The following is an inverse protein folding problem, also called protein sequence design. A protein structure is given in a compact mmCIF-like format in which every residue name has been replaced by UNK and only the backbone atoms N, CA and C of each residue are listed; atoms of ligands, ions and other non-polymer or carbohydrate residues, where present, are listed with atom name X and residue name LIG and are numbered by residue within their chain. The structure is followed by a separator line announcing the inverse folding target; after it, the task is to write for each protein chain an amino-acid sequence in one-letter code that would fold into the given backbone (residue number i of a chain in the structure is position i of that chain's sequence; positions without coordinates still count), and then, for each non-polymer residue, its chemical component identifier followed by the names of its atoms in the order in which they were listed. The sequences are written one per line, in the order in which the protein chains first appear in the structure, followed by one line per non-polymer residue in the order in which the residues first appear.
data_IF_153632102008
#
_entry.id   IF_153632102008
#
_cell.length_a   1.000
_cell.length_b   1.000
_cell.length_c   1.000
_cell.angle_alpha   90.00
_cell.angle_beta   90.00
_cell.angle_gamma   90.00
#
_symmetry.space_group_name_H-M   'P 1'
#
loop_
_entity.id
_entity.type
_entity.pdbx_description
1 polymer ?
#
# COMPACT_ATOMS: atom_id res chain seq x y z
N UNK A 1 6.46 53.77 -32.53
CA UNK A 1 6.65 52.55 -31.86
C UNK A 1 6.80 52.59 -29.82
N UNK A 2 6.85 53.41 -29.81
CA UNK A 2 7.05 53.41 -27.95
C UNK A 2 6.46 54.15 -27.19
N UNK A 3 5.15 54.34 -27.43
CA UNK A 3 3.98 54.41 -26.63
C UNK A 3 3.42 53.42 -25.44
N UNK A 4 3.68 52.15 -25.94
CA UNK A 4 3.03 51.10 -25.20
C UNK A 4 3.76 50.58 -24.52
N UNK A 5 5.47 50.97 -24.45
CA UNK A 5 6.07 50.16 -23.22
C UNK A 5 6.09 50.86 -22.46
N UNK A 6 5.37 52.29 -22.50
CA UNK A 6 6.15 53.47 -21.33
C UNK A 6 4.80 52.95 -20.33
N UNK A 7 3.61 52.81 -20.97
CA UNK A 7 2.28 52.36 -20.57
C UNK A 7 2.58 51.28 -19.25
N UNK A 8 3.30 50.21 -20.42
CA UNK A 8 3.05 49.10 -19.19
C UNK A 8 4.29 49.22 -17.76
N UNK A 9 5.19 50.04 -18.34
CA UNK A 9 5.99 50.27 -16.87
C UNK A 9 5.48 51.28 -16.43
N UNK A 10 4.74 52.28 -16.64
CA UNK A 10 3.63 53.36 -15.68
C UNK A 10 2.77 52.27 -14.44
N UNK A 11 1.86 51.00 -15.23
CA UNK A 11 1.10 50.67 -15.22
C UNK A 11 2.11 49.19 -13.76
N UNK A 12 2.95 48.78 -14.34
CA UNK A 12 4.30 47.95 -12.82
C UNK A 12 4.37 48.91 -11.79
N UNK A 13 5.09 50.18 -12.18
CA UNK A 13 5.17 50.45 -10.92
C UNK A 13 4.22 51.15 -10.24
N UNK A 14 2.42 51.56 -10.78
CA UNK A 14 1.32 51.55 -9.68
C UNK A 14 0.95 50.33 -9.00
N UNK A 15 1.05 49.06 -9.58
CA UNK A 15 0.92 47.59 -9.17
C UNK A 15 2.07 47.42 -7.90
N UNK A 16 3.33 47.51 -7.95
CA UNK A 16 4.22 47.68 -6.80
C UNK A 16 3.79 48.89 -6.10
N UNK A 17 3.70 49.62 -6.11
CA UNK A 17 3.15 50.84 -5.36
C UNK A 17 2.02 50.88 -4.34
N UNK A 18 0.92 50.04 -5.07
CA UNK A 18 -0.12 49.25 -4.51
C UNK A 18 0.22 48.42 -3.90
N UNK A 19 0.91 47.58 -3.86
CA UNK A 19 1.05 46.08 -3.16
C UNK A 19 2.27 46.78 -2.27
N UNK A 20 3.05 47.42 -2.18
CA UNK A 20 3.39 47.91 -0.60
C UNK A 20 2.51 48.64 -0.09
N UNK A 21 1.87 49.56 -0.54
CA UNK A 21 1.06 50.30 0.60
C UNK A 21 -0.11 49.17 1.43
N UNK A 22 -0.23 48.30 0.45
CA UNK A 22 -1.10 46.91 1.24
C UNK A 22 -0.74 46.53 2.15
N UNK A 23 0.87 46.48 1.83
CA UNK A 23 1.80 45.27 2.80
C UNK A 23 1.80 46.27 4.00
N UNK A 24 1.61 48.12 4.09
CA UNK A 24 2.38 48.98 5.16
C UNK A 24 0.97 48.66 5.48
N UNK A 25 -0.19 48.78 4.89
CA UNK A 25 -1.61 48.42 5.99
C UNK A 25 -1.72 47.36 6.61
N UNK A 26 -0.84 46.05 6.47
CA UNK A 26 -1.11 44.93 6.63
C UNK A 26 -2.18 44.37 6.44
N UNK A 27 -3.38 44.15 5.16
CA UNK A 27 -4.17 43.84 4.60
C UNK A 27 -3.92 42.38 4.36
N UNK A 28 -2.78 42.14 4.65
CA UNK A 28 -1.95 40.47 4.17
C UNK A 28 -2.10 39.86 5.25
N UNK A 29 -2.18 40.61 6.84
CA UNK A 29 -2.39 40.01 7.82
C UNK A 29 -3.82 39.39 8.51
N UNK A 30 -3.69 38.36 8.57
CA UNK A 30 -5.04 37.32 9.02
C UNK A 30 -6.21 37.61 8.32
N UNK A 31 -5.21 37.07 6.87
CA UNK A 31 -6.06 36.35 5.84
C UNK A 31 -7.42 35.68 6.37
N UNK A 32 -8.02 35.20 5.77
CA UNK A 32 -9.28 33.90 5.49
C UNK A 32 -8.46 32.60 5.31
N UNK A 33 -7.83 32.05 5.89
CA UNK A 33 -7.26 30.50 6.17
C UNK A 33 -5.88 31.16 6.11
N UNK A 34 -5.13 32.09 6.65
CA UNK A 34 -4.37 31.86 7.01
C UNK A 34 -3.64 31.35 8.44
N UNK A 35 -2.54 29.97 8.45
CA UNK A 35 -2.19 28.92 9.53
C UNK A 35 -3.06 27.95 9.55
N UNK A 36 -4.24 27.72 8.83
CA UNK A 36 -5.07 26.94 8.98
C UNK A 36 -4.06 25.64 7.57
N UNK A 37 -4.55 24.57 8.12
CA UNK A 37 -4.01 23.58 6.93
C UNK A 37 -5.30 23.58 5.82
N UNK A 38 -3.86 23.37 4.25
CA UNK A 38 -4.86 23.74 3.45
C UNK A 38 -6.30 22.51 2.90
N UNK A 39 -7.39 23.04 3.05
CA UNK A 39 -8.60 22.04 2.52
C UNK A 39 -8.05 21.48 1.54
N UNK A 40 -7.37 20.86 1.48
CA UNK A 40 -7.29 19.21 0.34
C UNK A 40 -8.75 18.36 0.24
N UNK A 41 -10.00 19.41 0.00
CA UNK A 41 -10.95 18.27 -0.57
C UNK A 41 -10.69 18.03 -1.81
N UNK A 42 -9.84 17.43 -2.48
CA UNK A 42 -10.29 17.30 -4.15
C UNK A 42 -11.89 17.47 -4.08
N UNK A 43 -12.22 18.72 -4.16
CA UNK A 43 -13.61 18.80 -4.77
C UNK A 43 -13.29 18.24 -6.70
N UNK A 44 -13.41 16.67 -6.71
CA UNK A 44 -13.59 16.08 -7.53
C UNK A 44 -14.59 16.94 -8.90
N UNK A 45 -14.42 17.69 -9.33
CA UNK A 45 -15.90 18.37 -9.96
C UNK A 45 -16.39 17.32 -10.80
N UNK A 46 -15.93 16.58 -10.91
CA UNK A 46 -16.86 15.07 -11.92
C UNK A 46 -17.72 14.36 -11.33
N UNK A 47 -17.41 14.71 -9.76
CA UNK A 47 -18.30 13.63 -8.43
C UNK A 47 -19.37 14.47 -8.43
N UNK A 48 -20.82 14.06 -7.86
CA UNK A 48 -22.16 14.15 -7.47
C UNK A 48 -21.78 14.99 -5.97
N UNK A 49 -22.59 15.78 -5.49
CA UNK A 49 -22.77 16.20 -3.73
C UNK A 49 -23.44 15.09 -3.16
N UNK A 50 -23.73 14.68 -3.49
CA UNK A 50 -24.22 13.29 -3.11
C UNK A 50 -23.60 12.13 -2.60
N UNK A 51 -22.74 11.38 -3.37
CA UNK A 51 -21.67 10.58 -3.81
C UNK A 51 -20.35 11.00 -3.04
N UNK A 52 -20.38 12.60 -3.01
CA UNK A 52 -19.52 13.13 -2.20
C UNK A 52 -19.19 12.93 -0.86
N UNK A 53 -20.64 13.23 -0.05
CA UNK A 53 -20.91 13.03 1.26
C UNK A 53 -20.86 11.85 1.50
N UNK A 54 -21.73 10.36 0.50
CA UNK A 54 -21.20 9.57 1.14
C UNK A 54 -20.25 8.69 1.22
N UNK A 55 -18.91 9.03 0.38
CA UNK A 55 -17.60 8.81 0.30
C UNK A 55 -16.76 9.28 1.64
N UNK A 56 -17.21 10.53 1.62
CA UNK A 56 -17.46 11.40 3.44
C UNK A 56 -17.63 10.31 4.51
N UNK A 57 -18.53 9.99 4.84
CA UNK A 57 -19.43 9.52 5.72
C UNK A 57 -18.47 8.00 5.67
N UNK A 58 -18.62 7.45 4.78
CA UNK A 58 -17.95 5.87 4.77
C UNK A 58 -16.49 6.28 5.15
N UNK A 59 -15.70 7.14 5.13
CA UNK A 59 -14.49 7.47 5.66
C UNK A 59 -14.30 7.85 6.82
N UNK A 60 -15.07 8.59 7.14
CA UNK A 60 -15.43 8.92 9.09
C UNK A 60 -15.71 7.99 9.71
N UNK A 61 -16.52 6.69 8.98
CA UNK A 61 -17.03 5.55 9.97
C UNK A 61 -15.78 4.50 9.85
N UNK A 62 -14.55 4.84 9.40
CA UNK A 62 -13.55 3.87 8.90
C UNK A 62 -13.70 2.97 7.89
N UNK A 63 -14.85 2.86 6.69
CA UNK A 63 -15.28 2.01 6.27
C UNK A 63 -13.94 1.76 5.34
N UNK A 64 -13.83 0.62 5.00
CA UNK A 64 -12.42 0.00 4.27
C UNK A 64 -12.88 -0.52 2.61
N UNK A 65 -12.11 -0.36 1.65
CA UNK A 65 -12.85 -0.99 0.65
C UNK A 65 -12.48 -2.22 0.54
N UNK A 66 -13.06 -3.11 -0.02
CA UNK A 66 -13.11 -4.87 -0.66
C UNK A 66 -11.72 -4.92 -1.09
N UNK A 67 -11.32 -4.42 -2.37
CA UNK A 67 -10.11 -4.31 -2.56
C UNK A 67 -9.00 -3.85 -1.44
N UNK A 68 -8.85 -3.30 -0.91
CA UNK A 68 -7.81 -3.14 0.17
C UNK A 68 -7.87 -4.47 1.36
N UNK A 69 -9.20 -4.85 1.78
CA UNK A 69 -8.99 -5.99 2.63
C UNK A 69 -8.34 -7.03 1.56
N UNK A 70 -8.82 -7.72 0.72
CA UNK A 70 -8.32 -8.46 -0.16
C UNK A 70 -6.64 -8.58 -1.04
N UNK A 71 -5.81 -7.35 -0.72
CA UNK A 71 -4.35 -6.98 -0.95
C UNK A 71 -3.41 -8.03 0.24
N UNK A 72 -4.75 -7.27 1.18
CA UNK A 72 -4.07 -7.76 2.98
C UNK A 72 -3.93 -9.52 3.22
N UNK A 73 -4.92 -9.80 2.35
CA UNK A 73 -5.73 -11.32 2.39
C UNK A 73 -4.37 -11.77 1.91
N UNK A 74 -3.90 -11.51 0.51
CA UNK A 74 -3.22 -12.14 -0.59
C UNK A 74 -1.73 -11.98 0.03
N UNK A 75 -1.37 -10.81 0.43
CA UNK A 75 -0.25 -10.56 1.21
C UNK A 75 0.07 -11.58 2.02
N UNK A 76 -1.07 -11.61 3.48
CA UNK A 76 -0.62 -12.48 4.16
C UNK A 76 -0.45 -14.34 4.09
N UNK A 77 -1.48 -14.57 2.73
CA UNK A 77 -1.27 -16.17 2.09
C UNK A 77 -0.17 -16.41 0.83
N UNK A 78 0.24 -15.25 0.95
CA UNK A 78 1.95 -15.36 -0.29
C UNK A 78 2.85 -15.11 1.18
N UNK A 79 2.54 -14.71 1.90
CA UNK A 79 3.51 -14.96 3.54
C UNK A 79 3.41 -16.44 4.09
N UNK A 80 2.72 -17.05 4.24
CA UNK A 80 2.30 -18.45 5.19
C UNK A 80 3.02 -18.96 3.94
N UNK A 81 2.52 -19.34 2.67
CA UNK A 81 3.01 -20.47 1.36
C UNK A 81 4.47 -20.51 1.45
N UNK A 82 5.04 -19.00 1.47
CA UNK A 82 6.85 -18.51 1.54
C UNK A 82 7.12 -19.67 2.71
N UNK A 83 6.55 -19.20 3.69
CA UNK A 83 7.20 -19.41 5.17
C UNK A 83 7.27 -21.14 4.98
N UNK A 84 6.09 -21.79 4.83
CA UNK A 84 6.01 -22.92 4.60
C UNK A 84 6.75 -23.73 3.61
N UNK A 85 6.90 -22.96 2.57
CA UNK A 85 7.90 -23.48 2.05
C UNK A 85 9.52 -23.75 2.20
N UNK A 86 10.20 -22.52 3.13
CA UNK A 86 11.05 -22.48 3.58
C UNK A 86 11.28 -23.02 4.76
N UNK A 87 10.64 -23.43 5.43
CA UNK A 87 10.25 -24.37 6.56
C UNK A 87 10.84 -25.68 6.04
N UNK A 88 9.93 -26.26 4.92
CA UNK A 88 10.10 -27.38 4.38
C UNK A 88 11.56 -27.58 3.93
N UNK A 89 12.20 -26.73 3.36
CA UNK A 89 13.28 -26.90 2.71
C UNK A 89 14.46 -26.61 3.95
N UNK A 90 14.09 -26.18 4.81
CA UNK A 90 15.22 -26.03 6.06
C UNK A 90 15.37 -27.39 6.88
N UNK A 91 14.35 -28.51 6.17
CA UNK A 91 14.22 -29.94 7.21
C UNK A 91 15.47 -30.58 6.03
N UNK A 92 15.92 -30.38 4.62
CA UNK A 92 16.32 -30.81 3.61
C UNK A 92 17.69 -30.47 3.84
N UNK A 93 18.76 -31.35 3.39
CA UNK A 93 20.34 -31.27 3.41
C UNK A 93 20.73 -29.79 2.66
N UNK A 94 22.16 -29.87 2.21
CA UNK A 94 22.58 -28.66 1.70
C UNK A 94 22.46 -28.88 0.08
N UNK A 95 22.04 -27.78 -0.84
CA UNK A 95 21.94 -27.35 -1.55
C UNK A 95 23.17 -28.25 -2.68
N UNK A 96 23.06 -28.21 -3.78
CA UNK A 96 21.98 -29.15 -4.46
C UNK A 96 21.70 -30.18 -4.04
N UNK A 97 19.91 -30.44 -4.08
CA UNK A 97 19.61 -31.65 -3.51
C UNK A 97 19.37 -32.72 -4.81
N UNK A 98 20.06 -33.82 -3.63
CA UNK A 98 20.13 -35.74 -4.75
C UNK A 98 19.34 -36.61 -4.18
N UNK A 99 18.62 -37.40 -5.33
CA UNK A 99 17.95 -38.87 -5.03
C UNK A 99 16.81 -38.43 -4.34
N UNK A 100 16.15 -39.10 -3.15
CA UNK A 100 15.15 -38.81 -2.37
C UNK A 100 14.66 -37.52 -2.02
N UNK A 101 15.49 -36.88 -1.55
CA UNK A 101 15.31 -35.12 -0.91
C UNK A 101 14.77 -34.60 -2.02
N UNK A 102 14.63 -34.60 -3.22
CA UNK A 102 14.48 -33.69 -4.65
C UNK A 102 13.23 -33.97 -4.53
N UNK A 103 12.89 -35.84 -4.30
CA UNK A 103 11.58 -35.88 -4.77
C UNK A 103 10.79 -35.61 -4.00
N UNK A 104 11.19 -35.71 -2.62
CA UNK A 104 10.68 -34.70 -1.12
C UNK A 104 9.90 -33.88 -1.47
N UNK A 105 11.39 -32.43 -1.82
CA UNK A 105 10.82 -31.30 -2.51
C UNK A 105 9.90 -31.03 -3.29
N UNK A 106 10.19 -31.92 -4.46
CA UNK A 106 9.15 -32.26 -5.68
C UNK A 106 7.72 -31.99 -4.84
N UNK A 107 7.19 -33.48 -4.32
CA UNK A 107 5.74 -33.85 -3.18
C UNK A 107 5.66 -32.45 -2.33
N UNK A 108 6.30 -31.95 -1.63
CA UNK A 108 6.22 -31.03 -0.59
C UNK A 108 6.00 -29.47 -2.01
N UNK A 109 6.16 -29.02 -2.87
CA UNK A 109 6.04 -28.24 -3.72
C UNK A 109 4.20 -28.25 -4.64
N UNK A 110 4.55 -29.87 -4.85
CA UNK A 110 3.27 -29.77 -5.51
C UNK A 110 1.82 -29.67 -4.72
N UNK A 111 1.80 -30.43 -2.94
CA UNK A 111 1.08 -30.60 -2.01
C UNK A 111 0.17 -28.72 -1.90
N UNK A 112 1.28 -27.79 -2.64
CA UNK A 112 0.79 -26.54 -2.20
C UNK A 112 0.57 -25.92 -3.26
N UNK A 113 0.55 -26.38 -4.56
CA UNK A 113 -0.32 -25.94 -5.89
C UNK A 113 -1.97 -25.69 -5.50
N UNK A 114 -2.13 -26.21 -4.94
CA UNK A 114 -4.06 -25.98 -4.27
C UNK A 114 -3.96 -24.82 -3.79
N UNK A 115 -3.18 -24.15 -3.05
CA UNK A 115 -2.83 -23.46 -2.26
C UNK A 115 -2.52 -21.98 -3.12
N UNK A 116 -1.86 -22.14 -3.92
CA UNK A 116 -1.25 -21.03 -5.00
C UNK A 116 -2.28 -20.52 -5.89
N UNK A 117 -2.93 -21.55 -6.35
CA UNK A 117 -4.07 -21.69 -7.16
C UNK A 117 -5.10 -20.92 -6.44
N UNK A 118 -5.50 -20.60 -4.83
CA UNK A 118 -5.95 -20.16 -4.47
C UNK A 118 -6.13 -18.61 -4.12
N UNK A 119 -4.43 -18.55 -4.05
CA UNK A 119 -4.49 -16.89 -4.05
C UNK A 119 -4.18 -16.49 -5.22
N UNK A 120 -3.86 -17.29 -6.82
CA UNK A 120 -3.87 -16.70 -7.91
C UNK A 120 -5.47 -16.68 -8.33
N UNK A 121 -6.84 -17.35 -7.89
CA UNK A 121 -8.20 -16.53 -7.60
C UNK A 121 -8.22 -15.22 -7.16
N UNK A 122 -7.81 -15.07 -5.85
CA UNK A 122 -8.09 -13.92 -4.82
C UNK A 122 -7.17 -12.55 -5.47
N UNK A 123 -6.02 -12.98 -6.48
CA UNK A 123 -5.65 -11.78 -7.27
C UNK A 123 -6.06 -11.36 -8.91
N UNK A 124 -6.67 -12.51 -9.25
CA UNK A 124 -7.78 -12.44 -10.34
C UNK A 124 -9.21 -11.20 -10.15
N UNK A 125 -9.51 -11.65 -8.62
CA UNK A 125 -10.75 -10.92 -7.90
C UNK A 125 -10.60 -9.51 -7.81
N UNK A 126 -8.90 -9.41 -7.10
CA UNK A 126 -8.39 -8.02 -6.59
C UNK A 126 -8.00 -7.27 -7.92
N UNK A 127 -7.50 -7.81 -8.92
CA UNK A 127 -7.51 -7.08 -10.20
C UNK A 127 -8.76 -6.61 -11.04
N UNK A 128 -9.87 -7.20 -10.81
CA UNK A 128 -11.00 -6.99 -11.55
C UNK A 128 -11.84 -5.35 -10.34
N UNK A 129 -10.89 -5.64 -9.09
CA UNK A 129 -12.06 -4.69 -8.02
C UNK A 129 -11.60 -3.71 -8.33
N UNK A 130 -9.90 -3.68 -8.38
CA UNK A 130 -9.13 -2.47 -8.09
C UNK A 130 -9.25 -1.28 -9.28
N UNK A 131 -9.42 0.09 -8.69
CA UNK A 131 -9.99 0.86 -9.90
C UNK A 131 -8.35 1.85 -10.61
N UNK A 132 -7.50 1.19 -9.64
CA UNK A 132 -6.16 1.63 -10.16
C UNK A 132 -5.07 0.89 -10.78
N UNK A 133 -5.03 0.75 -12.22
CA UNK A 133 -4.41 0.08 -13.43
C UNK A 133 -2.99 -0.21 -12.95
N UNK A 134 -1.89 0.60 -12.17
CA UNK A 134 -0.75 0.49 -11.33
C UNK A 134 -0.93 -0.46 -10.08
N UNK A 135 -1.83 -0.72 -9.37
CA UNK A 135 -1.73 -1.65 -8.37
C UNK A 135 -2.27 -3.12 -8.63
N UNK A 136 -2.75 -3.39 -9.78
CA UNK A 136 -2.97 -4.77 -10.24
C UNK A 136 -1.54 -5.49 -9.97
N UNK A 137 -1.70 -6.47 -9.79
CA UNK A 137 -0.73 -7.82 -9.11
C UNK A 137 -0.74 -9.04 -10.26
N UNK A 138 0.62 -9.51 -10.61
CA UNK A 138 0.84 -10.92 -10.93
C UNK A 138 -0.05 -12.13 -10.14
N UNK A 139 -0.25 -13.16 -11.22
CA UNK A 139 -0.35 -14.42 -10.27
C UNK A 139 1.28 -14.77 -9.87
N UNK A 140 0.84 -15.28 -8.22
CA UNK A 140 1.81 -16.13 -7.92
C UNK A 140 2.30 -17.37 -8.93
N UNK A 141 3.82 -17.12 -8.52
CA UNK A 141 4.42 -18.79 -9.33
C UNK A 141 4.85 -19.57 -8.30
N UNK A 142 4.21 -20.52 -8.02
CA UNK A 142 5.10 -21.46 -6.92
C UNK A 142 6.81 -21.92 -7.55
N UNK A 143 6.24 -22.47 -9.01
CA UNK A 143 7.73 -23.06 -9.68
C UNK A 143 8.95 -21.67 -9.02
N UNK A 144 8.57 -20.83 -9.60
CA UNK A 144 9.36 -19.60 -9.61
C UNK A 144 10.09 -19.22 -7.79
N UNK A 145 9.06 -19.43 -7.20
CA UNK A 145 9.33 -19.10 -5.98
C UNK A 145 9.98 -20.40 -4.87
N UNK A 146 9.64 -21.42 -5.07
CA UNK A 146 10.22 -22.74 -4.79
C UNK A 146 11.66 -22.78 -5.54
N UNK A 147 12.51 -22.50 -6.36
CA UNK A 147 13.67 -22.36 -7.55
C UNK A 147 14.59 -21.06 -6.37
N UNK A 148 13.75 -20.03 -6.09
CA UNK A 148 14.58 -18.85 -5.26
C UNK A 148 14.46 -19.36 -3.95
N UNK A 149 13.61 -20.37 -3.05
CA UNK A 149 14.09 -20.73 -1.87
C UNK A 149 14.83 -21.74 -1.59
N UNK A 150 15.51 -22.59 -2.79
CA UNK A 150 16.07 -23.44 -3.46
C UNK A 150 17.63 -22.96 -3.10
N UNK A 151 17.56 -21.50 -3.70
CA UNK A 151 18.67 -20.81 -4.47
C UNK A 151 19.39 -20.32 -3.41
N UNK A 152 18.58 -19.32 -2.56
CA UNK A 152 18.99 -19.12 -1.13
C UNK A 152 19.36 -19.88 0.34
N UNK A 153 20.29 -19.16 0.44
CA UNK A 153 21.07 -20.09 1.39
C UNK A 153 20.26 -19.82 2.80
N UNK A 154 18.92 -20.59 3.14
CA UNK A 154 18.51 -20.71 4.16
C UNK A 154 19.57 -21.13 5.80
N UNK A 155 20.02 -21.18 7.26
CA UNK A 155 20.22 -21.17 7.58
C UNK A 155 19.94 -22.94 8.20
N UNK A 156 20.05 -24.48 8.35
CA UNK A 156 19.52 -25.47 8.53
C UNK A 156 19.10 -24.91 10.17
N UNK A 157 17.81 -24.99 10.49
CA UNK A 157 17.14 -24.98 11.95
C UNK A 157 17.68 -26.76 12.59
N UNK A 158 18.67 -26.77 12.94
CA UNK A 158 18.64 -27.87 14.38
C UNK A 158 16.99 -28.56 14.69
N UNK A 159 16.92 -29.26 14.66
CA UNK A 159 14.87 -29.83 15.21
C UNK A 159 15.26 -29.61 16.50
N UNK A 160 14.31 -28.41 17.11
CA UNK A 160 13.80 -28.70 18.81
C UNK A 160 12.34 -29.47 19.26
N UNK A 161 12.99 -30.13 19.64
CA UNK A 161 12.15 -31.15 20.41
C UNK A 161 11.04 -30.15 21.03
N UNK A 162 10.03 -30.59 20.89
CA UNK A 162 8.65 -30.10 21.42
C UNK A 162 8.46 -30.71 22.72
N UNK A 163 8.24 -29.21 23.77
CA UNK A 163 7.36 -29.82 25.10
C UNK A 163 6.49 -28.61 25.33
N UNK A 164 5.37 -29.33 25.29
CA UNK A 164 4.23 -28.59 25.68
C UNK A 164 4.23 -27.61 27.24
N UNK A 165 3.49 -26.80 27.59
CA UNK A 165 1.98 -26.09 27.47
C UNK A 165 2.27 -24.94 28.64
N UNK A 166 1.34 -23.91 29.12
CA UNK A 166 0.53 -23.36 27.97
C UNK A 166 0.34 -22.18 27.94
N UNK A 167 -0.69 -20.83 27.70
CA UNK A 167 -1.34 -19.58 28.05
C UNK A 167 -0.79 -18.42 27.96
N UNK A 168 -1.34 -17.64 27.87
CA UNK A 168 -2.59 -16.69 27.53
C UNK A 168 -2.22 -15.15 27.21
N UNK A 169 -2.56 -14.23 26.32
CA UNK A 169 -3.77 -13.07 26.18
C UNK A 169 -2.96 -12.32 25.10
N UNK A 170 -4.05 -12.10 24.29
CA UNK A 170 -4.58 -10.85 23.38
C UNK A 170 -4.14 -9.37 23.67
N UNK A 171 -3.94 -8.95 23.07
CA UNK A 171 -4.50 -7.12 22.66
C UNK A 171 -4.27 -6.42 21.19
N UNK A 172 -5.43 -6.64 21.18
CA UNK A 172 -5.81 -5.34 19.57
C UNK A 172 -5.34 -3.98 19.77
N UNK A 173 -4.54 -3.68 19.28
CA UNK A 173 -4.08 -2.71 18.13
C UNK A 173 -4.12 -2.22 16.70
N UNK A 174 -5.37 -2.21 16.55
CA UNK A 174 -5.54 -1.57 15.36
C UNK A 174 -5.52 -0.59 14.53
N UNK A 175 -5.55 0.42 15.90
CA UNK A 175 -5.63 1.92 15.35
C UNK A 175 -4.55 2.79 14.54
N UNK A 176 -3.72 1.77 14.83
CA UNK A 176 -2.35 2.85 14.02
C UNK A 176 -2.41 2.55 12.42
N UNK A 177 -3.18 1.67 12.18
CA UNK A 177 -2.91 0.82 10.28
C UNK A 177 -4.03 1.80 9.48
N UNK A 178 -5.22 2.50 10.19
CA UNK A 178 -5.93 3.23 9.25
C UNK A 178 -5.36 4.31 8.79
N UNK A 179 -4.72 5.21 10.25
CA UNK A 179 -3.77 6.32 10.27
C UNK A 179 -2.72 6.44 8.88
N UNK A 180 -2.06 5.54 9.07
CA UNK A 180 -1.32 5.26 7.67
C UNK A 180 -1.75 5.25 6.54
N UNK A 181 -3.07 4.51 6.27
CA UNK A 181 -3.91 4.38 5.13
C UNK A 181 -4.52 5.87 4.46
N UNK A 182 -4.83 6.60 5.69
CA UNK A 182 -5.55 8.05 5.13
C UNK A 182 -4.23 8.48 4.86
N UNK A 183 -3.17 8.91 5.75
CA UNK A 183 -2.08 9.74 4.75
C UNK A 183 -1.42 9.33 4.03
N UNK A 184 -1.52 8.40 3.18
CA UNK A 184 -0.72 7.99 1.64
C UNK A 184 -1.76 8.47 0.99
N UNK A 185 -3.23 8.25 1.27
CA UNK A 185 -4.38 8.75 -0.08
C UNK A 185 -4.26 10.18 0.10
N UNK A 186 -4.10 11.28 1.20
CA UNK A 186 -4.19 12.47 1.24
C UNK A 186 -3.02 13.30 0.67
N UNK A 187 -2.05 12.10 0.07
CA UNK A 187 -0.72 12.94 -0.57
C UNK A 187 -0.51 12.88 -2.21
N UNK A 188 -1.60 13.42 -2.77
CA UNK A 188 -1.77 13.78 -3.88
C UNK A 188 -2.54 14.33 -4.43
#
# INVERSE_FOLDING_TARGET
MGGEASNRQAIERLVEDLIQESMARGEFNNLPGSGKPLKFAPENPYVDSTTRKLNEVLITNGYVPEWVMLEREISEEKRRLRSALSERRSQLGAAPLAGDEQRSWQEAVRSMDSAAAQINRKIDKFNMVVPLLSKQQLHFSLVSESEKILTSVIPRQASKKTTHEPEAKSNSNDEGLLSFIFSAITKW
#
